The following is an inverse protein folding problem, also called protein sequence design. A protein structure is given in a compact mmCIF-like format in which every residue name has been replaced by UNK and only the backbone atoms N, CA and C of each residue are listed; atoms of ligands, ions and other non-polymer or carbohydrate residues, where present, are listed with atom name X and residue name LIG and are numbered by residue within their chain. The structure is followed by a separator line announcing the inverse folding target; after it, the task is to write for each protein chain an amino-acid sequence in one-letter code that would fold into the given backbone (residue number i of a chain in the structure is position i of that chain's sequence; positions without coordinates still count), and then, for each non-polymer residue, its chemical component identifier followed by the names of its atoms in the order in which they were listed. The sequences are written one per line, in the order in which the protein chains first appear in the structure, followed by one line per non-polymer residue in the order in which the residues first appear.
data_IF_975160881436
#
_entry.id   IF_975160881436
#
_cell.length_a   1.000
_cell.length_b   1.000
_cell.length_c   1.000
_cell.angle_alpha   90.00
_cell.angle_beta   90.00
_cell.angle_gamma   90.00
#
_symmetry.space_group_name_H-M   'P 1'
#
loop_
_entity.id
_entity.type
_entity.pdbx_description
1 polymer ?
#
# COMPACT_ATOMS: atom_id res chain seq x y z
N UNK A 1 7.83 -40.86 -11.15
CA UNK A 1 7.82 -40.86 -12.39
C UNK A 1 6.83 -40.15 -12.75
N UNK A 2 6.79 -38.33 -12.70
CA UNK A 2 5.12 -37.71 -13.65
C UNK A 2 5.64 -37.47 -14.72
N UNK A 3 5.34 -38.07 -15.98
CA UNK A 3 5.53 -37.54 -17.08
C UNK A 3 5.88 -35.99 -17.62
N UNK A 4 6.63 -35.48 -17.83
CA UNK A 4 7.49 -34.45 -18.77
C UNK A 4 5.93 -34.06 -19.39
N UNK A 5 4.72 -33.23 -19.08
CA UNK A 5 3.87 -32.87 -20.75
C UNK A 5 4.47 -31.94 -21.17
N UNK A 6 4.48 -31.95 -22.47
CA UNK A 6 4.82 -31.31 -23.82
C UNK A 6 4.90 -29.66 -23.13
N UNK A 7 5.75 -28.77 -23.40
CA UNK A 7 5.69 -27.55 -23.01
C UNK A 7 4.12 -26.67 -23.68
N UNK A 8 4.16 -27.29 -24.76
CA UNK A 8 3.13 -26.93 -25.65
C UNK A 8 1.44 -26.73 -25.25
N UNK A 9 1.50 -28.21 -24.13
CA UNK A 9 0.41 -28.91 -23.82
C UNK A 9 0.58 -27.78 -22.23
N UNK A 10 1.00 -27.62 -21.47
CA UNK A 10 1.39 -27.27 -20.05
C UNK A 10 1.10 -25.26 -20.38
N UNK A 11 1.51 -24.97 -21.48
CA UNK A 11 1.15 -23.32 -21.97
C UNK A 11 -0.52 -23.26 -22.57
N UNK A 12 -0.82 -24.40 -22.92
CA UNK A 12 -2.47 -24.60 -23.62
C UNK A 12 -3.34 -24.58 -22.56
N UNK A 13 -2.52 -25.25 -21.33
CA UNK A 13 -3.94 -25.60 -19.85
C UNK A 13 -3.41 -24.03 -19.50
N UNK A 14 -2.41 -23.12 -19.78
CA UNK A 14 -2.23 -21.78 -18.40
C UNK A 14 -3.29 -20.88 -19.36
N UNK A 15 -3.78 -20.98 -20.77
CA UNK A 15 -4.02 -19.86 -21.36
C UNK A 15 -5.13 -20.15 -20.90
N UNK A 16 -5.91 -21.95 -21.40
CA UNK A 16 -7.22 -21.99 -20.87
C UNK A 16 -7.72 -21.88 -19.12
N UNK A 17 -6.90 -21.69 -18.00
CA UNK A 17 -6.68 -21.38 -16.90
C UNK A 17 -6.92 -19.77 -17.01
N UNK A 18 -6.13 -19.03 -17.94
CA UNK A 18 -6.37 -17.52 -17.40
C UNK A 18 -7.62 -16.77 -17.43
N UNK A 19 -8.51 -17.84 -18.89
CA UNK A 19 -9.78 -16.93 -18.91
C UNK A 19 -11.04 -18.02 -17.65
N UNK A 20 -10.22 -18.92 -16.55
CA UNK A 20 -11.74 -19.46 -15.76
C UNK A 20 -10.98 -19.27 -14.32
N UNK A 21 -9.46 -18.96 -13.73
CA UNK A 21 -9.08 -18.54 -12.69
C UNK A 21 -9.74 -17.26 -12.08
N UNK A 22 -10.50 -17.44 -10.85
CA UNK A 22 -11.34 -16.82 -9.72
C UNK A 22 -12.71 -16.87 -10.34
N UNK A 23 -13.39 -17.51 -11.34
CA UNK A 23 -14.57 -18.31 -11.47
C UNK A 23 -15.13 -18.88 -10.52
N UNK A 24 -16.22 -19.18 -10.01
CA UNK A 24 -16.83 -19.93 -9.87
C UNK A 24 -16.77 -21.55 -10.29
N UNK A 25 -16.10 -21.55 -11.81
CA UNK A 25 -16.33 -23.18 -12.52
C UNK A 25 -15.40 -23.85 -11.71
N UNK A 26 -14.08 -22.90 -11.01
CA UNK A 26 -12.59 -23.64 -10.35
C UNK A 26 -12.96 -23.68 -8.48
N UNK A 27 -14.01 -23.15 -7.82
CA UNK A 27 -14.94 -23.02 -6.54
C UNK A 27 -14.67 -24.45 -5.78
N UNK A 28 -14.86 -25.56 -6.66
CA UNK A 28 -14.94 -27.01 -6.43
C UNK A 28 -13.62 -27.55 -6.71
N UNK A 29 -12.66 -27.08 -7.25
CA UNK A 29 -11.19 -27.82 -6.70
C UNK A 29 -10.60 -26.87 -6.32
N UNK A 30 -10.38 -25.73 -5.75
CA UNK A 30 -9.69 -24.70 -5.38
C UNK A 30 -10.28 -25.61 -3.72
N UNK A 31 -11.44 -26.20 -2.69
CA UNK A 31 -11.90 -26.17 -1.91
C UNK A 31 -11.29 -27.68 -1.87
N UNK A 32 -11.42 -28.98 -2.93
CA UNK A 32 -10.61 -30.19 -2.98
C UNK A 32 -8.75 -29.58 -2.31
N UNK A 33 -8.53 -28.50 -3.24
CA UNK A 33 -7.02 -28.12 -2.65
C UNK A 33 -6.63 -27.88 -1.64
N UNK A 34 -7.35 -26.90 -1.03
CA UNK A 34 -7.31 -26.90 0.45
C UNK A 34 -7.19 -27.57 1.45
N UNK A 35 -8.47 -29.14 1.42
CA UNK A 35 -8.34 -29.93 2.18
C UNK A 35 -6.96 -31.06 1.97
N UNK A 36 -6.15 -30.54 1.38
CA UNK A 36 -4.98 -31.51 0.69
C UNK A 36 -3.63 -31.41 2.16
N UNK A 37 -3.88 -32.09 2.74
CA UNK A 37 -2.70 -31.91 3.82
C UNK A 37 -1.26 -32.39 3.20
N UNK A 38 -1.14 -33.27 2.77
CA UNK A 38 0.00 -33.82 1.84
C UNK A 38 0.97 -32.72 0.92
N UNK A 39 0.51 -31.82 0.49
CA UNK A 39 1.13 -30.70 -0.16
C UNK A 39 1.89 -29.78 0.70
N UNK A 40 2.75 -29.53 1.43
CA UNK A 40 3.41 -29.32 2.60
C UNK A 40 4.54 -28.50 1.56
N UNK A 41 5.75 -27.42 2.23
CA UNK A 41 6.73 -26.91 1.79
C UNK A 41 7.64 -28.04 0.81
N UNK A 42 7.93 -29.09 1.65
CA UNK A 42 8.88 -29.93 1.37
C UNK A 42 8.04 -31.03 0.23
N UNK A 43 7.28 -30.98 0.28
CA UNK A 43 7.00 -31.40 -0.96
C UNK A 43 6.39 -30.57 -2.94
N UNK A 44 6.21 -29.65 -1.94
CA UNK A 44 5.73 -28.16 -3.36
C UNK A 44 7.33 -28.32 -3.99
N UNK A 45 8.29 -27.72 -3.36
CA UNK A 45 9.58 -27.30 -3.85
C UNK A 45 9.83 -28.75 -4.76
N UNK A 46 9.87 -29.85 -4.87
CA UNK A 46 9.98 -30.99 -5.45
C UNK A 46 9.43 -30.68 -6.97
N UNK A 47 8.43 -30.14 -6.96
CA UNK A 47 7.24 -29.51 -8.10
C UNK A 47 7.79 -29.04 -9.17
N UNK A 48 7.41 -29.32 -10.51
CA UNK A 48 7.65 -28.32 -11.45
C UNK A 48 7.23 -26.90 -11.02
N UNK A 49 8.07 -25.73 -11.42
CA UNK A 49 7.61 -24.66 -11.90
C UNK A 49 6.32 -24.69 -12.08
N UNK A 50 5.75 -24.92 -13.41
CA UNK A 50 4.52 -24.35 -14.16
C UNK A 50 3.83 -25.28 -13.39
N UNK A 51 3.83 -26.60 -12.78
CA UNK A 51 2.66 -27.02 -11.44
C UNK A 51 2.55 -26.13 -10.85
N UNK A 52 3.68 -25.36 -10.11
CA UNK A 52 3.58 -24.18 -8.83
C UNK A 52 2.86 -23.25 -9.07
N UNK A 53 2.71 -22.94 -9.86
CA UNK A 53 2.09 -21.98 -10.91
C UNK A 53 0.61 -22.02 -11.07
N UNK A 54 0.14 -22.51 -12.00
CA UNK A 54 -1.02 -23.50 -11.50
C UNK A 54 -1.54 -23.90 -10.58
N UNK A 55 -1.00 -24.86 -9.59
CA UNK A 55 -1.24 -24.74 -7.86
C UNK A 55 -1.47 -22.99 -7.18
N UNK A 56 -1.03 -22.35 -7.49
CA UNK A 56 -0.90 -21.38 -6.92
C UNK A 56 -1.90 -20.11 -7.63
N UNK A 57 -1.97 -20.54 -8.71
CA UNK A 57 -3.10 -19.74 -9.48
C UNK A 57 -4.22 -19.97 -9.02
N UNK A 58 -4.62 -21.59 -9.17
CA UNK A 58 -6.00 -22.16 -8.56
C UNK A 58 -6.21 -21.55 -7.29
N UNK A 59 -5.08 -22.06 -6.21
CA UNK A 59 -5.46 -21.94 -4.40
C UNK A 59 -5.71 -20.40 -4.59
N UNK A 60 -5.10 -19.63 -4.89
CA UNK A 60 -5.31 -18.07 -5.02
C UNK A 60 -6.32 -17.05 -5.34
N UNK A 61 -7.31 -18.11 -7.02
CA UNK A 61 -8.19 -17.30 -7.94
C UNK A 61 -7.54 -16.32 -8.50
N UNK A 62 -6.02 -15.69 -8.45
CA UNK A 62 -5.51 -14.94 -9.55
C UNK A 62 -4.93 -15.36 -10.08
N UNK A 63 -5.24 -14.96 -11.87
CA UNK A 63 -4.38 -15.45 -13.14
C UNK A 63 -3.05 -14.60 -13.48
N UNK A 64 -2.22 -14.00 -12.47
CA UNK A 64 -1.10 -13.52 -12.41
C UNK A 64 -0.08 -14.19 -12.45
N UNK A 65 -0.16 -15.27 -11.51
CA UNK A 65 0.47 -16.47 -11.12
C UNK A 65 0.96 -17.25 -12.24
N UNK A 66 -0.03 -16.90 -13.34
CA UNK A 66 0.49 -18.01 -14.97
C UNK A 66 1.44 -17.20 -15.69
N UNK A 67 1.67 -15.62 -15.10
CA UNK A 67 2.46 -15.34 -15.54
C UNK A 67 3.98 -15.89 -15.64
N UNK A 68 4.91 -16.46 -16.60
CA UNK A 68 6.28 -17.06 -16.71
C UNK A 68 6.91 -15.90 -16.04
N UNK A 69 8.14 -16.81 -15.27
CA UNK A 69 9.09 -15.97 -13.91
C UNK A 69 8.36 -14.68 -13.23
N UNK A 70 7.25 -14.43 -13.06
CA UNK A 70 6.75 -13.20 -11.74
C UNK A 70 7.44 -13.69 -10.65
N UNK A 71 7.95 -14.70 -10.27
CA UNK A 71 7.81 -15.45 -8.85
C UNK A 71 9.25 -16.70 -9.00
N UNK A 72 10.08 -16.61 -8.17
CA UNK A 72 10.74 -17.53 -7.49
C UNK A 72 10.18 -18.70 -7.43
N UNK A 73 10.59 -20.07 -7.43
CA UNK A 73 9.91 -21.59 -6.77
C UNK A 73 9.67 -21.30 -5.42
N UNK A 74 10.58 -20.73 -4.33
CA UNK A 74 10.30 -20.62 -2.65
C UNK A 74 9.23 -19.76 -2.74
N UNK A 75 9.40 -18.35 -3.35
CA UNK A 75 8.11 -17.68 -2.92
C UNK A 75 6.62 -18.43 -3.44
N UNK A 76 6.55 -19.05 -4.79
CA UNK A 76 5.23 -19.78 -4.99
C UNK A 76 4.87 -20.70 -4.24
N UNK A 77 5.80 -21.10 -3.08
CA UNK A 77 5.88 -22.28 -2.00
C UNK A 77 5.17 -21.37 -1.02
N UNK A 78 5.77 -20.06 -1.07
CA UNK A 78 5.20 -19.59 0.79
C UNK A 78 4.11 -18.90 0.08
N UNK A 79 3.35 -18.55 -1.15
CA UNK A 79 2.58 -18.17 -1.56
C UNK A 79 1.62 -19.17 -1.40
N UNK A 80 1.50 -20.35 -1.74
CA UNK A 80 0.98 -21.84 -1.70
C UNK A 80 0.37 -21.49 0.05
N UNK A 81 1.56 -21.49 0.69
CA UNK A 81 1.29 -22.03 2.48
C UNK A 81 0.72 -21.34 3.05
N UNK A 82 0.50 -19.90 2.39
CA UNK A 82 0.01 -18.62 2.98
C UNK A 82 0.71 -17.96 3.87
N UNK A 83 2.07 -17.79 3.80
CA UNK A 83 3.59 -17.57 4.45
C UNK A 83 4.01 -15.94 3.77
N UNK A 84 3.51 -15.90 2.11
CA UNK A 84 3.62 -14.75 1.53
C UNK A 84 2.24 -14.34 1.17
N UNK A 85 2.64 -13.01 1.30
CA UNK A 85 1.39 -12.14 0.68
C UNK A 85 0.64 -12.78 -0.94
N UNK A 86 -0.38 -13.12 -0.98
CA UNK A 86 -1.12 -13.62 -1.82
C UNK A 86 -1.32 -12.52 -3.18
N UNK A 87 -0.87 -10.71 -2.95
CA UNK A 87 -0.60 -10.24 -3.94
C UNK A 87 0.12 -9.97 -4.33
N UNK A 88 0.31 -9.91 -5.81
CA UNK A 88 1.06 -10.42 -6.36
C UNK A 88 2.21 -8.60 -6.28
N UNK A 89 1.82 -7.97 -6.05
CA UNK A 89 2.02 -6.15 -6.27
C UNK A 89 2.75 -6.09 -4.67
N UNK A 90 2.50 -7.05 -4.18
CA UNK A 90 2.50 -6.60 -2.60
C UNK A 90 3.62 -7.48 -1.75
N UNK A 91 3.74 -8.54 -2.17
CA UNK A 91 4.50 -10.00 -1.95
C UNK A 91 5.48 -9.89 -0.02
N UNK A 92 4.97 -9.11 0.53
CA UNK A 92 5.21 -8.78 1.75
C UNK A 92 5.21 -10.63 2.69
N UNK A 93 6.02 -10.96 3.39
CA UNK A 93 5.99 -11.92 4.24
C UNK A 93 5.12 -11.83 5.49
N UNK A 94 4.36 -12.90 5.92
CA UNK A 94 3.31 -13.02 6.54
C UNK A 94 3.52 -14.02 7.67
N UNK A 95 2.57 -13.18 9.45
CA UNK A 95 2.19 -12.04 9.37
C UNK A 95 3.44 -10.82 9.55
N UNK A 96 2.94 -9.76 8.80
CA UNK A 96 3.51 -8.32 9.22
C UNK A 96 4.10 -8.33 10.40
N UNK A 97 5.67 -8.34 10.62
CA UNK A 97 5.62 -8.15 11.78
C UNK A 97 5.56 -7.08 13.04
N UNK A 98 5.54 -6.26 12.61
CA UNK A 98 4.96 -4.74 13.52
C UNK A 98 3.43 -5.08 13.98
N UNK A 99 3.12 -6.13 13.84
CA UNK A 99 1.34 -6.19 13.93
C UNK A 99 1.08 -7.24 15.08
N UNK A 100 0.71 -7.04 16.34
CA UNK A 100 0.38 -7.78 17.20
C UNK A 100 -1.20 -8.09 17.55
N UNK A 101 -2.15 -7.41 16.21
CA UNK A 101 -3.44 -7.71 16.35
C UNK A 101 -4.09 -9.17 16.80
N UNK A 102 -5.29 -9.37 17.05
CA UNK A 102 -5.95 -10.44 16.76
C UNK A 102 -6.14 -10.85 15.49
N UNK A 103 -6.26 -10.12 14.25
CA UNK A 103 -6.65 -10.49 13.22
C UNK A 103 -5.52 -11.26 12.45
N UNK A 104 -4.09 -10.36 12.12
CA UNK A 104 -3.05 -10.81 12.17
C UNK A 104 -2.62 -11.88 12.14
N UNK A 105 -2.63 -11.92 13.74
CA UNK A 105 -2.35 -13.29 14.29
C UNK A 105 -2.84 -14.79 14.15
N UNK A 106 -4.24 -14.20 13.62
CA UNK A 106 -5.07 -15.48 13.92
C UNK A 106 -5.80 -15.75 12.45
N UNK A 107 -5.60 -14.88 11.51
CA UNK A 107 -6.03 -15.52 10.00
C UNK A 107 -4.63 -15.32 9.08
N UNK A 108 -4.38 -16.69 8.89
CA UNK A 108 -3.53 -17.08 7.80
C UNK A 108 -3.80 -16.58 6.39
N UNK A 109 -2.46 -16.18 5.97
CA UNK A 109 -2.56 -15.37 4.91
C UNK A 109 -3.31 -14.24 4.28
N UNK A 110 -3.76 -13.63 5.87
CA UNK A 110 -4.08 -12.53 5.81
C UNK A 110 -2.64 -11.51 5.67
N UNK A 111 -2.55 -10.30 5.00
CA UNK A 111 -1.76 -9.51 4.93
C UNK A 111 -2.03 -7.87 4.96
N UNK A 112 -1.56 -7.26 6.79
CA UNK A 112 -2.32 -6.15 7.28
C UNK A 112 -1.97 -4.88 6.14
N UNK A 113 -0.69 -4.97 5.33
CA UNK A 113 -0.14 -3.73 4.05
C UNK A 113 -1.29 -3.78 3.11
N UNK A 114 -2.14 -4.82 2.47
CA UNK A 114 -3.07 -4.88 1.03
C UNK A 114 -4.51 -5.33 1.74
N UNK A 115 -4.70 -6.17 2.35
CA UNK A 115 -5.95 -6.56 2.30
C UNK A 115 -6.57 -6.18 3.62
N UNK A 116 -8.04 -5.72 3.09
CA UNK A 116 -9.33 -5.60 3.91
C UNK A 116 -9.43 -6.62 5.22
N UNK A 117 -9.22 -6.31 6.55
CA UNK A 117 -9.82 -7.21 7.57
C UNK A 117 -10.93 -7.70 7.81
N UNK A 118 -12.06 -6.99 6.81
CA UNK A 118 -12.99 -7.86 6.83
C UNK A 118 -13.31 -8.45 5.90
N UNK A 119 -13.01 -8.55 4.73
CA UNK A 119 -13.72 -8.81 3.36
C UNK A 119 -12.19 -10.17 3.01
N UNK A 120 -11.21 -10.06 3.53
CA UNK A 120 -9.63 -10.38 3.37
C UNK A 120 -9.65 -10.65 1.92
N UNK A 121 -9.82 -9.70 0.88
CA UNK A 121 -9.65 -9.24 -0.44
C UNK A 121 -8.75 -7.96 -0.52
N UNK A 122 -7.85 -7.52 -1.49
CA UNK A 122 -7.60 -6.79 -1.94
C UNK A 122 -7.91 -6.23 -3.19
N UNK A 123 -7.50 -4.67 -3.53
CA UNK A 123 -7.48 -4.28 -5.08
C UNK A 123 -6.02 -3.43 -5.43
N UNK A 124 -6.17 -3.17 -6.07
CA UNK A 124 -5.10 -2.24 -7.09
C UNK A 124 -5.31 -0.64 -6.75
N UNK A 125 -6.23 -0.02 -5.95
CA UNK A 125 -6.86 1.04 -5.63
C UNK A 125 -5.77 1.94 -4.53
N UNK A 126 -5.56 2.86 -4.95
CA UNK A 126 -4.21 3.79 -5.05
C UNK A 126 -4.94 4.68 -4.91
N UNK A 127 -4.58 5.97 -3.79
CA UNK A 127 -4.85 7.42 -3.87
C UNK A 127 -6.43 7.72 -3.60
N UNK A 128 -7.14 7.01 -2.35
CA UNK A 128 -8.69 6.50 -2.95
C UNK A 128 -8.78 7.06 -1.68
N UNK A 129 -10.24 7.65 -1.73
CA UNK A 129 -11.32 7.43 -0.35
C UNK A 129 -11.93 6.05 0.08
N UNK A 130 -11.76 5.11 -0.94
CA UNK A 130 -12.26 3.70 -1.11
C UNK A 130 -11.74 3.12 0.20
N UNK A 131 -10.45 3.40 0.62
CA UNK A 131 -9.36 2.78 1.70
C UNK A 131 -9.70 3.73 2.77
N UNK A 132 -10.20 3.39 3.96
CA UNK A 132 -10.22 4.05 4.79
C UNK A 132 -9.04 3.49 6.05
N UNK A 133 -7.96 3.90 6.91
CA UNK A 133 -6.86 3.87 7.53
C UNK A 133 -6.97 3.81 8.93
N UNK A 134 -6.81 3.19 9.61
CA UNK A 134 -6.52 3.78 11.27
C UNK A 134 -5.28 4.42 11.23
N UNK A 135 -5.26 5.51 11.95
CA UNK A 135 -4.05 6.39 12.15
C UNK A 135 -2.99 6.12 13.25
N UNK A 136 -3.46 4.86 14.22
CA UNK A 136 -2.65 4.30 14.86
C UNK A 136 -1.90 3.20 14.86
N UNK A 137 -2.97 2.42 13.69
CA UNK A 137 -2.02 0.73 13.44
C UNK A 137 -2.24 0.69 12.31
N UNK A 138 -2.29 1.72 11.48
CA UNK A 138 -2.09 1.43 10.09
C UNK A 138 -2.96 0.55 9.18
N UNK A 139 -3.75 -0.39 10.05
CA UNK A 139 -5.21 -1.38 9.05
C UNK A 139 -5.94 -0.25 8.49
N UNK A 140 -6.03 -0.99 7.15
CA UNK A 140 -6.83 -0.22 5.91
C UNK A 140 -7.95 -1.45 5.89
N UNK A 141 -9.12 -0.61 5.61
CA UNK A 141 -10.43 -1.17 4.97
C UNK A 141 -10.86 -0.41 4.02
N UNK A 142 -11.31 -1.59 3.22
CA UNK A 142 -12.46 -0.63 2.07
C UNK A 142 -13.94 -0.03 2.69
N UNK A 143 -13.78 1.42 2.80
CA UNK A 143 -14.83 1.97 2.91
C UNK A 143 -16.30 1.50 3.05
N UNK A 144 -16.80 1.01 1.79
CA UNK A 144 -17.69 -0.04 1.89
C UNK A 144 -17.53 -1.11 2.83
N UNK A 145 -16.85 -2.09 2.96
CA UNK A 145 -16.99 -3.17 3.97
C UNK A 145 -16.79 -2.22 5.56
N UNK A 146 -16.53 -1.04 5.12
CA UNK A 146 -16.14 -0.39 6.90
C UNK A 146 -17.78 -0.16 7.17
N UNK A 147 -18.54 0.60 6.09
CA UNK A 147 -20.34 1.02 6.15
C UNK A 147 -20.79 -0.37 6.27
N UNK A 148 -20.85 -0.94 5.91
CA UNK A 148 -21.63 -2.16 5.84
C UNK A 148 -21.50 -3.18 7.00
N UNK A 149 -20.44 -3.22 7.95
CA UNK A 149 -20.44 -3.47 9.37
C UNK A 149 -20.41 -2.49 10.13
N UNK A 150 -20.64 -0.98 10.01
CA UNK A 150 -21.29 -0.30 11.20
C UNK A 150 -19.72 0.02 11.71
N UNK A 151 -18.37 -0.05 11.38
CA UNK A 151 -16.93 0.85 11.43
C UNK A 151 -17.10 1.95 11.38
N UNK A 152 -17.79 2.30 10.05
CA UNK A 152 -17.24 4.03 10.20
C UNK A 152 -19.35 4.27 10.28
N UNK A 153 -19.18 4.96 11.31
CA UNK A 153 -20.16 5.87 12.00
C UNK A 153 -20.27 6.89 12.60
N UNK A 154 -21.17 7.29 12.62
CA UNK A 154 -20.94 9.07 13.83
C UNK A 154 -20.89 8.94 15.20
N UNK A 155 -19.66 9.67 15.37
CA UNK A 155 -19.29 9.72 16.92
C UNK A 155 -20.29 10.53 17.66
N UNK A 156 -20.05 10.19 18.96
CA UNK A 156 -20.81 10.35 20.16
C UNK A 156 -20.45 11.89 20.32
N UNK A 157 -22.06 13.23 19.65
CA UNK A 157 -21.62 13.96 20.18
C UNK A 157 -21.41 15.17 19.14
N UNK A 158 -20.09 15.80 19.16
CA UNK A 158 -19.67 16.82 17.83
C UNK A 158 -18.14 16.02 17.56
N UNK A 159 -17.89 15.19 17.86
CA UNK A 159 -16.80 14.43 17.13
C UNK A 159 -17.06 13.81 15.71
N UNK A 160 -17.57 14.27 15.05
CA UNK A 160 -17.85 13.91 13.81
C UNK A 160 -17.81 12.59 13.25
N UNK A 161 -17.88 11.86 11.99
CA UNK A 161 -17.74 10.65 11.54
C UNK A 161 -16.32 10.06 11.84
N UNK A 162 -16.38 8.53 12.47
CA UNK A 162 -15.05 7.81 12.45
C UNK A 162 -15.21 6.61 11.82
N UNK A 163 -14.44 6.26 12.14
CA UNK A 163 -13.56 4.87 11.09
C UNK A 163 -13.30 4.05 12.57
N UNK A 164 -13.41 2.97 13.12
CA UNK A 164 -13.66 2.22 14.19
C UNK A 164 -12.69 1.17 14.05
N UNK A 165 -11.41 0.79 13.98
CA UNK A 165 -10.56 0.26 13.61
C UNK A 165 -10.83 -1.27 14.17
N UNK A 166 -10.70 -2.23 13.53
CA UNK A 166 -11.15 -4.26 13.97
C UNK A 166 -9.73 -4.62 14.27
N UNK A 167 -8.71 -3.75 14.53
CA UNK A 167 -7.54 -4.30 14.89
C UNK A 167 -7.31 -3.78 16.35
N UNK A 168 -7.18 -2.76 16.66
CA UNK A 168 -6.88 -1.82 17.88
C UNK A 168 -7.93 -1.36 18.12
N UNK A 169 -9.30 -1.64 17.82
CA UNK A 169 -10.38 -0.95 18.43
C UNK A 169 -10.68 0.98 18.14
N UNK A 170 -9.39 1.45 18.12
CA UNK A 170 -9.16 3.02 17.75
C UNK A 170 -10.26 3.81 17.06
N UNK A 171 -10.19 4.57 17.54
CA UNK A 171 -11.50 5.71 16.42
C UNK A 171 -10.91 7.03 15.98
N UNK A 172 -10.81 6.58 14.77
CA UNK A 172 -9.62 7.11 13.92
C UNK A 172 -10.99 9.14 13.05
N UNK A 173 -10.80 9.68 12.96
CA UNK A 173 -11.88 10.76 12.53
C UNK A 173 -11.57 10.31 10.86
N UNK A 174 -12.83 10.62 10.11
CA UNK A 174 -12.69 10.86 9.08
C UNK A 174 -12.81 12.03 8.44
N UNK A 175 -13.14 13.51 8.63
CA UNK A 175 -13.12 14.52 8.02
C UNK A 175 -11.59 14.97 7.37
N UNK A 176 -11.37 14.77 8.19
CA UNK A 176 -9.07 14.88 7.96
C UNK A 176 -8.80 13.96 7.12
N UNK A 177 -9.23 12.94 7.24
CA UNK A 177 -8.46 11.31 6.61
C UNK A 177 -8.95 12.07 5.06
N UNK A 178 -9.99 12.16 4.97
CA UNK A 178 -11.12 12.86 3.61
C UNK A 178 -9.83 13.82 2.63
N UNK A 179 -10.13 14.92 3.68
CA UNK A 179 -9.56 16.56 3.53
C UNK A 179 -7.69 16.12 2.62
N UNK A 180 -7.61 15.23 3.56
CA UNK A 180 -6.19 14.90 3.17
C UNK A 180 -5.73 13.76 1.99
N UNK A 181 -6.45 13.14 1.71
CA UNK A 181 -6.59 12.39 0.55
C UNK A 181 -7.18 13.15 -0.84
N UNK A 182 -7.75 14.59 -0.38
CA UNK A 182 -7.96 15.33 -1.47
C UNK A 182 -6.87 16.61 -2.03
N UNK A 183 -6.24 16.73 -1.00
CA UNK A 183 -5.49 17.29 -0.55
C UNK A 183 -4.01 16.73 -1.49
N UNK A 184 -3.58 15.85 -1.54
CA UNK A 184 -2.40 15.12 -2.09
C UNK A 184 -3.01 14.33 -3.42
N UNK A 185 -4.40 14.39 -3.62
CA UNK A 185 -4.63 13.25 -4.55
C UNK A 185 -5.82 13.56 -5.83
N UNK A 186 -6.05 14.43 -5.50
CA UNK A 186 -7.61 15.01 -6.11
C UNK A 186 -7.34 15.52 -7.72
N UNK A 187 -5.68 16.35 -7.68
CA UNK A 187 -5.20 17.02 -8.90
C UNK A 187 -5.03 15.71 -9.93
N UNK A 188 -4.36 14.34 -9.50
CA UNK A 188 -4.34 13.62 -10.71
C UNK A 188 -5.84 13.09 -11.08
N UNK A 189 -6.83 12.83 -10.31
CA UNK A 189 -7.86 12.44 -10.33
C UNK A 189 -8.73 12.56 -12.00
N UNK A 190 -9.13 11.45 -12.65
CA UNK A 190 -9.87 11.56 -14.15
C UNK A 190 -11.28 11.67 -13.59
N UNK A 191 -12.10 11.86 -14.27
CA UNK A 191 -13.53 12.63 -14.19
C UNK A 191 -14.25 11.33 -13.65
N UNK A 192 -14.27 9.69 -13.88
CA UNK A 192 -14.49 8.87 -13.49
C UNK A 192 -14.39 7.99 -11.99
N UNK A 193 -12.66 8.65 -11.90
CA UNK A 193 -12.20 8.75 -10.65
C UNK A 193 -12.98 9.59 -10.07
N UNK A 194 -12.71 10.89 -10.17
CA UNK A 194 -13.55 11.93 -9.12
C UNK A 194 -15.05 11.65 -8.59
N UNK A 195 -15.93 11.60 -9.80
CA UNK A 195 -16.67 11.32 -9.07
C UNK A 195 -17.15 9.63 -8.33
N UNK A 196 -16.01 8.49 -8.82
CA UNK A 196 -16.17 7.86 -7.85
C UNK A 196 -16.43 8.10 -6.29
N UNK A 197 -14.61 9.10 -5.81
CA UNK A 197 -14.34 9.60 -4.76
C UNK A 197 -15.59 10.09 -4.27
N UNK A 198 -16.06 11.35 -5.03
CA UNK A 198 -17.25 12.13 -4.38
C UNK A 198 -18.55 11.16 -3.96
N UNK A 199 -18.70 10.13 -4.41
CA UNK A 199 -19.57 9.30 -4.35
C UNK A 199 -19.36 8.34 -2.94
N UNK A 200 -18.07 7.98 -2.55
CA UNK A 200 -17.58 8.16 -1.53
C UNK A 200 -17.41 8.48 -0.45
N UNK A 201 -17.43 9.56 -0.23
CA UNK A 201 -17.44 11.14 0.67
C UNK A 201 -19.02 11.03 1.07
N UNK A 202 -19.66 10.78 0.02
CA UNK A 202 -21.24 11.25 0.34
C UNK A 202 -21.74 9.44 0.86
N UNK A 203 -21.10 8.68 0.88
CA UNK A 203 -21.55 7.44 1.58
C UNK A 203 -21.01 7.62 3.32
N UNK A 204 -19.70 8.17 3.19
CA UNK A 204 -19.14 7.97 4.44
C UNK A 204 -19.92 9.05 5.46
N UNK A 205 -20.29 9.82 4.75
CA UNK A 205 -20.57 11.05 5.54
C UNK A 205 -22.36 11.36 5.58
N UNK A 206 -22.76 10.38 4.52
CA UNK A 206 -24.22 9.60 4.19
C UNK A 206 -25.28 10.16 5.73
N UNK A 207 -24.80 9.17 6.76
CA UNK A 207 -25.47 9.26 8.05
C UNK A 207 -24.98 10.58 9.46
N UNK A 208 -24.02 11.46 8.90
CA UNK A 208 -23.36 12.24 9.89
C UNK A 208 -24.61 13.59 10.69
N UNK A 209 -24.35 13.32 11.90
CA UNK A 209 -25.28 14.34 12.53
C UNK A 209 -24.58 15.51 12.80
N UNK A 210 -23.26 16.10 12.25
CA UNK A 210 -22.50 17.11 12.54
C UNK A 210 -22.95 18.07 11.97
N UNK A 211 -22.12 19.17 12.09
CA UNK A 211 -22.76 20.38 10.76
C UNK A 211 -21.62 20.57 9.62
N UNK A 212 -20.56 19.92 9.79
CA UNK A 212 -19.19 19.88 9.24
C UNK A 212 -19.49 18.87 7.89
N UNK A 213 -19.71 17.32 8.64
CA UNK A 213 -19.93 15.80 8.02
C UNK A 213 -21.19 16.05 7.25
N UNK A 214 -22.17 17.07 7.55
CA UNK A 214 -23.67 17.29 6.75
C UNK A 214 -23.12 18.59 5.53
N UNK A 215 -22.32 19.56 5.92
CA UNK A 215 -21.81 20.20 4.82
C UNK A 215 -20.62 19.30 3.83
N UNK A 216 -19.96 18.39 3.59
CA UNK A 216 -19.43 18.06 2.92
C UNK A 216 -19.69 17.16 2.38
N UNK A 217 -20.79 16.00 3.05
CA UNK A 217 -21.90 15.16 2.25
C UNK A 217 -22.44 16.37 0.91
N UNK A 218 -23.15 17.54 1.22
CA UNK A 218 -23.90 18.16 0.22
C UNK A 218 -22.81 19.02 -0.81
N UNK A 219 -22.06 19.25 -0.27
CA UNK A 219 -21.06 19.78 -1.38
C UNK A 219 -20.13 18.51 -2.50
N UNK A 220 -20.18 17.40 -1.32
CA UNK A 220 -19.85 16.57 -2.57
C UNK A 220 -21.44 15.78 -3.91
N UNK A 221 -22.38 15.87 -3.17
CA UNK A 221 -23.67 15.44 -3.54
C UNK A 221 -23.53 16.64 -5.23
N UNK A 222 -23.22 17.20 -4.92
CA UNK A 222 -23.59 18.82 -5.62
C UNK A 222 -22.86 18.23 -6.65
N UNK A 223 -21.21 18.56 -6.30
CA UNK A 223 -20.24 18.35 -7.43
C UNK A 223 -20.75 16.67 -8.09
N UNK A 224 -20.94 16.02 -7.39
CA UNK A 224 -21.50 14.95 -8.33
C UNK A 224 -22.62 14.83 -8.74
N UNK A 225 -23.29 15.59 -8.86
CA UNK A 225 -24.47 15.67 -9.88
C UNK A 225 -24.40 16.74 -10.97
N UNK A 226 -23.29 17.54 -11.03
CA UNK A 226 -22.35 18.32 -12.10
C UNK A 226 -21.96 17.74 -12.63
N UNK A 227 -20.93 16.92 -12.19
CA UNK A 227 -19.76 16.35 -13.11
C UNK A 227 -20.65 14.88 -14.15
N UNK A 228 -22.06 14.72 -13.72
CA UNK A 228 -22.98 13.71 -14.19
C UNK A 228 -23.60 14.42 -15.17
N UNK A 229 -23.82 15.90 -15.00
CA UNK A 229 -24.58 16.79 -15.78
C UNK A 229 -23.70 17.74 -16.94
N UNK A 230 -21.92 16.87 -16.67
CA UNK A 230 -21.29 17.40 -17.62
C UNK A 230 -21.04 18.96 -17.40
N UNK A 231 -21.28 20.19 -16.46
CA UNK A 231 -21.32 21.10 -16.38
C UNK A 231 -20.25 21.77 -15.68
N UNK A 232 -19.72 20.94 -15.13
CA UNK A 232 -17.92 20.59 -14.67
C UNK A 232 -16.81 19.98 -15.08
N UNK A 233 -15.50 20.06 -15.23
CA UNK A 233 -14.53 19.73 -15.06
C UNK A 233 -14.46 18.71 -14.21
N UNK A 234 -13.38 17.42 -13.99
CA UNK A 234 -13.03 16.99 -12.99
C UNK A 234 -11.91 17.89 -11.99
N UNK A 235 -11.25 19.28 -12.71
CA UNK A 235 -10.09 19.94 -11.90
C UNK A 235 -11.13 21.22 -11.01
N UNK A 236 -12.35 21.33 -12.01
CA UNK A 236 -13.09 22.43 -11.28
C UNK A 236 -14.37 21.88 -10.15
N UNK A 237 -14.30 20.56 -9.90
CA UNK A 237 -14.64 20.02 -8.77
C UNK A 237 -13.21 19.64 -7.57
N UNK A 238 -12.26 19.27 -8.22
CA UNK A 238 -11.53 19.22 -7.31
C UNK A 238 -10.47 20.97 -6.55
N UNK A 239 -10.80 21.98 -7.24
CA UNK A 239 -10.52 23.01 -6.73
C UNK A 239 -11.47 23.76 -6.17
N UNK A 240 -12.95 23.17 -6.15
CA UNK A 240 -14.24 23.20 -5.25
C UNK A 240 -13.81 22.85 -3.80
N UNK A 241 -13.88 21.83 -4.33
CA UNK A 241 -13.47 20.79 -2.88
C UNK A 241 -12.23 20.88 -2.31
N UNK A 242 -10.90 21.40 -2.67
CA UNK A 242 -9.80 22.08 -2.20
C UNK A 242 -9.84 23.29 -1.46
N UNK A 243 -11.09 24.20 -1.93
CA UNK A 243 -11.48 25.76 -1.69
C UNK A 243 -12.56 25.60 -0.36
N UNK A 244 -13.22 24.56 -0.74
CA UNK A 244 -13.94 24.63 0.66
C UNK A 244 -13.38 23.40 2.05
N UNK A 245 -12.42 22.72 1.72
CA UNK A 245 -11.16 22.16 2.77
C UNK A 245 -10.07 23.23 3.62
N UNK A 246 -10.06 24.27 2.92
CA UNK A 246 -9.53 25.42 3.23
C UNK A 246 -10.31 26.81 3.67
N UNK A 247 -11.34 27.10 3.05
CA UNK A 247 -11.90 28.21 3.93
C UNK A 247 -13.26 27.90 4.11
N UNK A 248 -13.98 26.63 4.17
CA UNK A 248 -15.31 26.28 5.00
C UNK A 248 -16.30 27.17 4.20
N UNK A 249 -15.91 27.33 2.74
CA UNK A 249 -16.85 27.97 1.81
C UNK A 249 -17.10 27.66 0.41
N UNK A 250 -18.45 27.02 0.18
CA UNK A 250 -18.47 26.19 -0.77
C UNK A 250 -19.46 27.47 -2.11
N UNK A 251 -18.63 28.36 -2.84
CA UNK A 251 -19.00 29.72 -3.45
C UNK A 251 -18.41 28.44 -4.69
N UNK A 252 -19.67 28.41 -5.86
CA UNK A 252 -19.28 27.95 -7.06
C UNK A 252 -20.25 29.17 -7.86
N UNK A 253 -18.93 30.32 -8.57
CA UNK A 253 -19.53 31.12 -9.24
C UNK A 253 -19.89 30.49 -10.84
N UNK A 254 -21.17 30.06 -11.19
CA UNK A 254 -21.65 29.59 -12.79
C UNK A 254 -22.13 30.94 -12.75
N UNK A 255 -21.56 31.89 -14.03
CA UNK A 255 -22.29 33.10 -14.46
C UNK A 255 -23.25 32.49 -15.09
N UNK A 256 -24.39 32.78 -14.29
CA UNK A 256 -26.10 32.47 -15.12
C UNK A 256 -26.53 30.69 -14.60
N UNK A 257 -27.65 31.39 -13.28
CA UNK A 257 -28.76 30.91 -12.61
C UNK A 257 -28.72 30.44 -11.30
N UNK A 258 -29.60 31.76 -11.14
CA UNK A 258 -30.07 31.42 -9.69
C UNK A 258 -30.45 30.38 -8.85
N UNK A 259 -30.10 30.32 -8.03
CA UNK A 259 -30.98 29.04 -6.59
C UNK A 259 -31.08 30.02 -5.44
N UNK A 260 -32.02 30.85 -5.25
CA UNK A 260 -31.71 31.10 -3.46
C UNK A 260 -31.84 30.08 -2.72
N UNK A 261 -31.57 30.46 -1.43
CA UNK A 261 -31.58 29.34 -0.18
C UNK A 261 -30.33 28.71 0.21
N UNK A 262 -29.20 29.38 0.52
CA UNK A 262 -28.56 29.09 1.93
C UNK A 262 -27.40 29.90 2.59
N UNK A 263 -28.23 31.01 2.28
CA UNK A 263 -27.60 31.79 3.19
C UNK A 263 -28.77 32.84 4.61
N UNK A 264 -28.64 31.53 5.67
CA UNK A 264 -28.72 31.78 6.78
C UNK A 264 -28.17 30.95 8.10
N UNK A 265 -27.36 31.59 8.98
CA UNK A 265 -26.52 30.53 9.77
C UNK A 265 -25.58 30.79 9.42
N UNK A 266 -24.38 31.62 9.90
CA UNK A 266 -23.65 32.15 11.32
C UNK A 266 -23.41 33.24 11.21
N UNK A 267 -23.64 34.27 12.28
CA UNK A 267 -22.85 35.53 12.82
C UNK A 267 -23.01 34.98 14.68
N UNK A 268 -22.02 35.35 15.02
CA UNK A 268 -21.43 35.85 16.22
C UNK A 268 -21.06 33.78 16.68
N UNK A 269 -19.74 33.67 16.90
CA UNK A 269 -19.17 34.62 18.31
C UNK A 269 -17.27 34.89 17.71
N UNK A 270 -16.70 35.64 18.45
CA UNK A 270 -15.48 35.93 18.33
C UNK A 270 -14.73 35.50 19.18
N UNK A 271 -13.55 35.50 19.31
CA UNK A 271 -12.04 35.30 20.80
C UNK A 271 -12.17 34.36 21.57
N UNK A 272 -10.84 33.32 21.23
CA UNK A 272 -9.95 33.18 22.13
C UNK A 272 -8.02 33.57 21.41
N UNK A 273 -7.22 34.33 22.06
CA UNK A 273 -6.16 34.09 21.61
C UNK A 273 -5.31 32.77 21.53
N UNK A 274 -4.14 33.33 20.54
CA UNK A 274 -2.85 32.59 20.26
C UNK A 274 -2.09 31.91 21.14
N UNK A 275 -2.00 30.69 20.08
CA UNK A 275 -0.39 30.37 20.30
C UNK A 275 -0.23 29.23 18.39
N UNK A 276 0.79 29.44 18.27
CA UNK A 276 1.38 28.77 17.01
C UNK A 276 1.22 27.18 17.05
N UNK A 277 0.83 26.97 16.38
CA UNK A 277 0.85 25.33 16.49
C UNK A 277 2.00 25.02 15.49
N UNK A 278 3.36 23.73 16.20
CA UNK A 278 4.55 23.77 15.35
C UNK A 278 3.96 22.80 14.28
N UNK A 279 4.52 22.30 13.17
CA UNK A 279 4.38 21.98 12.22
C UNK A 279 4.54 20.64 12.13
N UNK A 280 3.68 19.71 12.29
CA UNK A 280 3.58 18.22 12.19
C UNK A 280 4.05 17.87 11.17
N UNK A 281 5.22 16.23 11.34
CA UNK A 281 6.21 15.81 10.23
C UNK A 281 5.54 15.38 9.06
N UNK A 282 6.61 15.52 7.66
CA UNK A 282 5.95 15.32 6.54
C UNK A 282 6.19 13.93 6.63
N UNK A 283 5.18 13.04 6.52
CA UNK A 283 5.28 11.70 6.90
C UNK A 283 5.80 11.24 5.11
N UNK A 284 6.71 10.75 5.19
CA UNK A 284 7.27 10.23 3.83
C UNK A 284 7.25 8.47 4.39
N UNK A 285 6.16 7.65 3.56
CA UNK A 285 6.17 6.44 3.62
C UNK A 285 7.12 5.63 3.26
N UNK A 286 8.18 4.57 3.75
CA UNK A 286 9.19 4.37 3.48
C UNK A 286 8.28 3.30 2.66
N UNK A 287 9.33 3.33 1.01
CA UNK A 287 8.71 1.87 0.13
C UNK A 287 9.88 1.23 0.80
N UNK A 288 9.35 -0.14 1.40
CA UNK A 288 10.45 -1.17 1.80
C UNK A 288 10.70 -1.97 0.78
N UNK A 289 11.95 -1.38 -0.57
CA UNK A 289 12.74 -2.49 -1.70
C UNK A 289 13.93 -3.05 -1.12
N UNK A 290 14.21 -4.18 -0.50
CA UNK A 290 15.72 -4.85 -0.26
C UNK A 290 16.14 -4.87 -1.57
N UNK A 291 16.92 -3.45 -1.98
CA UNK A 291 18.02 -3.50 -3.12
C UNK A 291 18.83 -4.58 -2.60
N UNK A 292 19.16 -5.51 -2.94
CA UNK A 292 20.10 -6.63 -3.19
C UNK A 292 20.71 -5.92 -4.53
N UNK A 293 22.31 -6.09 -4.16
CA UNK A 293 23.03 -5.13 -4.90
C UNK A 293 23.14 -5.92 -6.61
N UNK A 294 22.77 -5.24 -7.25
CA UNK A 294 23.07 -5.66 -8.91
C UNK A 294 23.20 -4.32 -9.76
N UNK A 295 24.84 -4.69 -10.05
CA UNK A 295 25.35 -3.50 -11.20
C UNK A 295 24.51 -2.98 -12.20
N UNK A 296 25.01 -1.68 -12.64
CA UNK A 296 24.32 -0.76 -13.43
C UNK A 296 25.50 -0.70 -14.81
N UNK A 297 24.71 -1.67 -15.41
CA UNK A 297 25.38 -2.09 -17.25
C UNK A 297 24.30 -2.02 -17.66
N UNK A 298 23.68 -1.28 -18.90
CA UNK A 298 23.43 -1.19 -19.85
C UNK A 298 21.18 -1.07 -20.57
N UNK A 299 21.48 -0.44 -21.48
CA UNK A 299 20.04 -0.28 -22.02
C UNK A 299 18.78 0.30 -21.94
N UNK A 300 18.49 1.41 -21.74
CA UNK A 300 17.37 1.94 -22.06
C UNK A 300 16.46 1.54 -23.20
N UNK A 301 15.62 1.11 -23.07
CA UNK A 301 14.33 0.75 -24.48
C UNK A 301 12.96 1.76 -23.72
N UNK A 302 12.87 3.26 -24.75
CA UNK A 302 11.79 4.25 -24.68
C UNK A 302 10.91 3.25 -25.21
N UNK A 303 10.08 2.98 -24.75
CA UNK A 303 8.41 3.00 -25.23
C UNK A 303 7.49 4.50 -25.19
N UNK A 304 7.76 5.18 -25.87
CA UNK A 304 6.82 6.41 -26.32
C UNK A 304 5.17 5.66 -26.32
N UNK A 305 4.06 6.23 -26.06
CA UNK A 305 2.70 6.04 -26.53
C UNK A 305 2.00 6.93 -27.04
N UNK A 306 2.67 7.15 -28.40
CA UNK A 306 1.29 8.21 -29.19
C UNK A 306 -0.13 7.58 -29.35
N UNK A 307 -1.13 8.54 -29.04
CA UNK A 307 -2.28 8.38 -29.16
C UNK A 307 -2.46 9.17 -30.59
N UNK A 308 -3.44 7.92 -31.57
CA UNK A 308 -3.90 8.74 -32.87
C UNK A 308 -5.22 9.50 -32.99
N UNK A 309 -5.33 10.57 -33.33
CA UNK A 309 -6.50 11.69 -34.16
C UNK A 309 -7.13 11.21 -34.86
N UNK A 310 -8.75 10.89 -34.75
CA UNK A 310 -9.42 10.15 -36.02
C UNK A 310 -9.66 11.77 -37.21
N UNK A 311 -9.64 11.11 -38.21
CA UNK A 311 -9.97 11.57 -39.51
C UNK A 311 -11.26 11.27 -39.99
N UNK A 312 -12.22 12.58 -40.31
CA UNK A 312 -13.44 12.77 -41.12
C UNK A 312 -13.05 13.86 -42.12
N UNK A 313 -14.17 12.94 -43.67
CA UNK A 313 -13.83 13.54 -44.70
C UNK A 313 -15.17 14.29 -45.14
N UNK A 314 -14.09 15.63 -46.13
CA UNK A 314 -14.80 16.05 -46.99
C UNK A 314 -14.39 16.03 -48.70
N UNK A 315 -14.91 15.66 -49.40
CA UNK A 315 -15.33 16.20 -50.90
C UNK A 315 -14.18 16.34 -51.49
N UNK A 316 -14.30 15.76 -52.71
CA UNK A 316 -13.38 16.27 -53.99
C UNK A 316 -13.35 17.66 -54.50
N UNK A 317 -12.06 17.87 -55.44
CA UNK A 317 -11.99 19.43 -56.30
C UNK A 317 -12.39 20.15 -57.44
N UNK A 318 -12.25 21.08 -57.93
CA UNK A 318 -11.79 20.95 -59.46
C UNK A 318 -10.52 22.03 -59.54
N UNK A 319 -9.37 21.58 -60.24
CA UNK A 319 -8.78 21.95 -60.97
C UNK A 319 -8.97 23.82 -61.88
N UNK A 320 -7.67 24.51 -61.98
CA UNK A 320 -6.54 24.07 -62.43
C UNK A 320 -5.29 24.77 -62.10
N UNK A 321 -3.97 24.31 -62.48
CA UNK A 321 -2.70 24.99 -62.27
C UNK A 321 -2.79 25.58 -63.73
N UNK A 322 -1.92 26.62 -63.72
CA UNK A 322 -1.16 27.57 -64.39
C UNK A 322 0.36 28.17 -63.84
N UNK A 323 1.26 27.43 -64.43
CA UNK A 323 2.63 27.97 -64.15
C UNK A 323 3.03 28.96 -65.43
N UNK A 324 3.46 30.15 -64.39
CA UNK A 324 4.03 31.09 -64.94
C UNK A 324 5.29 31.88 -64.09
N UNK A 325 6.44 31.97 -64.13
CA UNK A 325 7.59 32.86 -63.94
C UNK A 325 7.63 33.87 -62.35
N UNK A 326 7.48 33.51 -61.63
CA UNK A 326 9.49 34.21 -61.04
C UNK A 326 10.81 33.90 -60.39
N UNK A 327 11.53 33.90 -61.09
CA UNK A 327 12.72 32.99 -59.98
C UNK A 327 13.44 33.69 -58.90
N UNK A 328 12.93 34.29 -58.94
CA UNK A 328 13.07 35.86 -56.89
C UNK A 328 12.35 35.45 -55.91
N UNK A 329 10.95 34.39 -56.21
CA UNK A 329 10.76 34.53 -54.38
C UNK A 329 11.05 33.31 -53.54
N UNK A 330 11.06 32.00 -54.76
CA UNK A 330 11.30 30.43 -54.35
C UNK A 330 12.58 30.72 -53.50
N UNK A 331 13.49 31.90 -53.49
CA UNK A 331 14.38 31.79 -52.61
C UNK A 331 14.65 32.45 -51.32
N UNK A 332 13.80 33.25 -51.24
CA UNK A 332 13.20 33.87 -49.82
C UNK A 332 12.18 33.25 -49.32
N UNK A 333 11.30 32.65 -49.95
CA UNK A 333 10.63 31.35 -49.08
C UNK A 333 11.19 30.16 -48.49
N UNK A 334 12.28 29.52 -49.28
CA UNK A 334 13.18 28.78 -48.76
C UNK A 334 13.96 29.08 -47.42
N UNK A 335 14.92 30.71 -47.93
CA UNK A 335 15.55 30.85 -46.65
C UNK A 335 14.81 31.19 -45.33
N UNK A 336 12.69 31.62 -45.02
CA UNK A 336 11.87 31.52 -44.38
C UNK A 336 11.87 30.29 -43.64
N UNK A 337 12.12 29.43 -44.32
CA UNK A 337 11.65 28.03 -44.47
C UNK A 337 12.82 27.16 -43.53
N UNK A 338 13.65 28.04 -43.48
CA UNK A 338 15.28 27.23 -43.00
C UNK A 338 15.57 27.76 -41.70
N UNK A 339 15.34 29.41 -41.94
CA UNK A 339 15.14 30.15 -40.29
C UNK A 339 13.58 29.38 -39.31
N UNK A 340 12.99 29.19 -39.91
CA UNK A 340 12.45 28.64 -39.02
C UNK A 340 12.63 27.29 -38.51
N UNK A 341 13.06 26.40 -39.45
CA UNK A 341 13.36 25.40 -38.77
C UNK A 341 14.44 25.14 -37.75
N UNK A 342 15.95 26.19 -38.06
CA UNK A 342 16.70 26.68 -37.19
C UNK A 342 16.19 26.98 -35.81
N UNK A 343 15.49 27.95 -35.96
CA UNK A 343 14.83 28.17 -34.23
C UNK A 343 13.62 27.16 -33.77
N UNK A 344 13.22 26.24 -34.63
CA UNK A 344 12.40 25.16 -34.36
C UNK A 344 13.67 24.24 -33.62
N UNK A 345 15.49 23.69 -33.97
CA UNK A 345 16.10 23.10 -33.66
C UNK A 345 16.68 23.42 -32.46
N UNK A 346 16.88 25.10 -32.14
CA UNK A 346 17.28 25.48 -31.09
C UNK A 346 16.61 25.51 -30.15
N UNK A 347 15.12 25.97 -30.30
CA UNK A 347 13.89 25.37 -29.35
C UNK A 347 14.05 23.69 -28.48
N UNK A 348 14.34 23.13 -29.75
CA UNK A 348 14.06 21.48 -29.74
C UNK A 348 15.69 21.11 -27.97
N UNK A 349 16.67 21.88 -29.12
CA UNK A 349 18.14 21.71 -28.40
C UNK A 349 17.93 22.15 -27.08
N UNK A 350 17.56 23.47 -26.34
CA UNK A 350 17.15 24.17 -25.03
C UNK A 350 16.34 23.31 -24.46
N UNK A 351 15.26 22.73 -25.03
CA UNK A 351 14.29 21.89 -24.15
C UNK A 351 15.28 20.74 -23.54
N UNK A 352 15.76 20.03 -24.33
CA UNK A 352 17.01 19.04 -23.92
C UNK A 352 18.06 19.66 -23.09
N UNK A 353 18.23 20.35 -23.17
CA UNK A 353 19.36 21.08 -22.14
C UNK A 353 18.91 21.35 -20.85
N UNK A 354 17.54 21.84 -20.70
CA UNK A 354 16.51 21.96 -19.16
C UNK A 354 16.32 20.47 -18.64
N UNK A 355 15.85 19.48 -19.31
CA UNK A 355 15.19 18.26 -19.31
C UNK A 355 16.95 17.49 -18.69
N UNK A 356 17.89 17.32 -19.14
CA UNK A 356 19.62 17.32 -18.71
C UNK A 356 19.42 17.94 -17.04
N UNK A 357 19.27 19.14 -16.84
CA UNK A 357 19.82 19.81 -16.18
C UNK A 357 18.34 19.49 -14.54
N UNK A 358 17.35 19.93 -15.30
CA UNK A 358 16.25 19.01 -14.39
C UNK A 358 16.83 17.39 -13.76
N UNK A 359 16.56 16.47 -14.40
CA UNK A 359 17.29 15.14 -14.36
C UNK A 359 18.58 15.10 -13.32
N UNK A 360 19.50 16.29 -13.94
CA UNK A 360 21.00 16.33 -12.89
C UNK A 360 20.50 16.93 -10.91
N UNK A 361 19.39 17.72 -11.13
CA UNK A 361 19.21 17.89 -10.08
C UNK A 361 18.47 17.43 -9.12
N UNK A 362 17.38 16.25 -9.81
CA UNK A 362 16.91 15.06 -9.07
C UNK A 362 18.01 14.40 -8.47
N UNK A 363 19.13 13.82 -9.34
CA UNK A 363 20.47 13.23 -9.26
C UNK A 363 20.96 13.12 -7.57
N UNK A 364 21.36 14.71 -7.67
CA UNK A 364 21.97 15.37 -6.42
C UNK A 364 20.91 15.58 -5.71
N UNK A 365 19.81 15.50 -5.62
CA UNK A 365 18.64 15.53 -4.72
C UNK A 365 18.16 13.84 -3.78
N UNK A 366 18.30 12.62 -4.89
CA UNK A 366 18.77 11.61 -4.39
C UNK A 366 19.73 11.30 -3.76
N UNK A 367 21.10 11.69 -4.13
CA UNK A 367 22.27 11.09 -3.46
C UNK A 367 22.15 12.18 -1.89
N UNK A 368 22.15 13.42 -2.13
CA UNK A 368 21.38 13.87 -0.33
C UNK A 368 20.74 13.41 0.58
N UNK A 369 19.64 12.80 -0.37
CA UNK A 369 18.82 11.80 0.81
C UNK A 369 19.25 10.66 1.64
N UNK A 370 19.89 10.02 0.07
CA UNK A 370 20.56 8.86 0.44
C UNK A 370 21.73 8.93 1.80
N UNK A 371 22.76 9.77 1.73
CA UNK A 371 23.16 9.96 2.61
C UNK A 371 23.30 10.36 3.78
N UNK A 372 21.73 11.43 3.92
CA UNK A 372 21.61 11.78 5.23
C UNK A 372 20.47 10.23 5.58
N UNK A 373 20.04 9.73 5.04
CA UNK A 373 19.48 8.27 5.57
C UNK A 373 20.46 7.42 6.10
N UNK A 374 21.62 7.28 5.08
CA UNK A 374 22.87 6.31 5.99
C UNK A 374 23.41 6.67 7.06
N UNK A 375 23.58 8.06 7.46
CA UNK A 375 24.06 9.19 8.89
C UNK A 375 22.91 8.75 9.69
N UNK A 376 21.62 8.67 9.53
CA UNK A 376 20.41 8.17 10.81
C UNK A 376 20.45 6.98 10.84
N UNK A 377 20.54 6.05 9.92
CA UNK A 377 21.00 4.24 10.34
C UNK A 377 21.83 4.12 10.96
N UNK A 378 23.03 4.80 10.60
CA UNK A 378 24.69 4.48 11.92
C UNK A 378 24.47 5.12 12.74
N UNK A 379 23.82 6.12 12.84
CA UNK A 379 23.37 6.73 14.55
C UNK A 379 22.44 6.27 15.34
N UNK A 380 21.40 5.72 14.70
CA UNK A 380 20.00 4.86 15.33
C UNK A 380 20.81 3.56 15.65
N UNK A 381 21.97 2.83 14.67
CA UNK A 381 22.20 1.32 15.13
C UNK A 381 23.36 1.60 16.29
N UNK A 382 24.22 2.83 16.27
CA UNK A 382 24.77 3.38 17.17
C UNK A 382 24.24 3.62 18.54
N UNK A 383 23.23 4.05 18.84
CA UNK A 383 22.47 4.08 19.94
C UNK A 383 21.45 2.82 20.48
N UNK A 384 21.65 2.13 19.78
CA UNK A 384 21.45 0.79 20.55
C UNK A 384 22.27 -0.61 21.19
N UNK A 385 23.31 0.29 21.03
CA UNK A 385 24.50 0.00 22.23
C UNK A 385 24.21 -1.60 22.17
N UNK A 386 23.83 -2.36 20.87
CA UNK A 386 24.00 -4.36 20.72
C UNK A 386 24.52 -4.73 21.67
N UNK A 387 25.96 -4.78 21.16
CA UNK A 387 27.43 -5.36 21.96
C UNK A 387 27.45 -4.89 23.36
N UNK A 388 27.26 -4.02 23.72
CA UNK A 388 26.82 -3.99 25.73
C UNK A 388 25.70 -4.76 25.67
N UNK A 389 24.59 -4.42 25.63
CA UNK A 389 23.67 -4.99 25.62
C UNK A 389 23.86 -7.20 25.59
N UNK A 390 24.40 -7.39 25.00
CA UNK A 390 24.72 -8.23 24.21
C UNK A 390 25.96 -9.37 25.51
N UNK A 391 27.32 -8.58 25.99
CA UNK A 391 27.87 -8.85 26.82
C UNK A 391 27.14 -8.77 28.26
N UNK A 392 26.38 -7.93 28.62
CA UNK A 392 25.33 -7.92 29.59
C UNK A 392 24.48 -9.26 29.67
N UNK A 393 23.76 -9.93 28.94
CA UNK A 393 23.37 -10.94 28.70
C UNK A 393 24.16 -11.70 28.81
N UNK A 394 24.89 -12.02 28.27
CA UNK A 394 26.33 -13.10 28.42
C UNK A 394 26.92 -13.27 30.02
N UNK A 395 27.17 -11.86 30.62
CA UNK A 395 27.43 -12.15 32.00
C UNK A 395 26.42 -12.57 33.00
N UNK A 396 24.72 -12.20 32.78
CA UNK A 396 23.63 -12.91 33.29
C UNK A 396 23.94 -14.76 33.42
N UNK A 397 23.92 -15.07 32.21
CA UNK A 397 24.05 -16.14 31.72
C UNK A 397 25.20 -17.15 32.73
N UNK A 398 26.76 -16.82 32.71
CA UNK A 398 27.64 -17.01 33.50
C UNK A 398 27.45 -16.86 34.77
N UNK A 399 26.99 -15.72 35.35
CA UNK A 399 26.20 -15.99 36.85
C UNK A 399 25.17 -16.74 37.18
N UNK A 400 24.35 -16.99 36.50
CA UNK A 400 22.59 -18.11 36.54
C UNK A 400 23.28 -19.15 36.07
N UNK A 401 24.65 -19.99 35.85
CA UNK A 401 24.94 -21.19 35.75
C UNK A 401 25.78 -21.61 36.68
N UNK A 402 26.69 -20.48 37.36
CA UNK A 402 27.65 -20.18 38.68
C UNK A 402 26.22 -20.71 39.74
N UNK A 403 25.03 -20.03 39.67
CA UNK A 403 24.34 -20.33 40.86
C UNK A 403 23.70 -22.01 40.79
N UNK A 404 23.46 -22.18 39.71
CA UNK A 404 22.83 -23.81 39.40
C UNK A 404 23.79 -24.67 39.65
N UNK A 405 25.16 -24.38 39.65
CA UNK A 405 26.55 -25.18 39.98
C UNK A 405 26.54 -25.47 41.32
N UNK A 406 26.10 -24.08 41.73
CA UNK A 406 26.65 -24.13 43.33
C UNK A 406 25.19 -24.75 44.27
N UNK A 407 24.02 -24.51 43.48
CA UNK A 407 22.68 -25.31 44.02
C UNK A 407 22.83 -27.28 43.83
N UNK A 408 23.46 -27.45 42.88
CA UNK A 408 23.67 -28.55 42.70
C UNK A 408 24.47 -29.11 43.48
N UNK A 409 25.97 -28.60 44.21
CA UNK A 409 26.69 -29.30 44.81
C UNK A 409 26.17 -29.22 46.26
N UNK A 410 25.35 -27.89 46.78
CA UNK A 410 24.67 -28.17 47.99
C UNK A 410 23.67 -29.36 48.00
N UNK A 411 22.63 -29.58 46.97
CA UNK A 411 22.09 -30.78 46.44
C UNK A 411 22.46 -31.71 46.94
N UNK A 412 23.69 -32.37 46.42
CA UNK A 412 24.56 -33.41 46.50
C UNK A 412 25.36 -33.65 48.18
N UNK A 413 25.59 -32.45 48.68
CA UNK A 413 26.16 -32.59 50.39
C UNK A 413 25.69 -32.81 51.36
N UNK A 414 23.95 -32.06 50.95
CA UNK A 414 22.80 -32.59 51.60
C UNK A 414 21.94 -34.09 51.66
N UNK A 415 22.33 -34.56 50.38
CA UNK A 415 21.95 -36.20 50.35
C UNK A 415 23.01 -37.18 50.71
N UNK A 416 24.60 -36.64 51.31
CA UNK A 416 25.35 -37.33 51.86
C UNK A 416 25.06 -37.67 53.48
N UNK A 417 24.73 -35.50 53.94
CA UNK A 417 24.63 -35.93 55.30
C UNK A 417 23.81 -36.86 55.88
N UNK A 418 22.39 -36.18 54.92
CA UNK A 418 21.34 -37.69 55.33
C UNK A 418 21.27 -39.15 55.24
N UNK A 419 22.04 -39.53 54.45
CA UNK A 419 22.79 -40.59 54.58
C UNK A 419 23.52 -40.64 55.51
N UNK A 420 24.68 -40.22 55.97
CA UNK A 420 25.83 -40.58 57.32
C UNK A 420 24.44 -40.36 58.15
N UNK A 421 23.73 -39.27 58.80
CA UNK A 421 22.90 -39.28 59.69
C UNK A 421 21.56 -40.81 60.27
N UNK A 422 21.15 -40.92 58.77
CA UNK A 422 20.36 -42.38 58.90
C UNK A 422 21.65 -43.23 59.69
N UNK A 423 22.88 -43.92 58.84
CA UNK A 423 23.50 -44.57 59.28
C UNK A 423 23.89 -44.09 60.74
N UNK A 424 23.78 -43.04 60.93
CA UNK A 424 24.47 -42.74 62.83
C UNK A 424 23.18 -43.56 63.54
N UNK A 425 21.85 -43.06 63.16
CA UNK A 425 20.97 -43.24 63.75
C UNK A 425 20.60 -45.11 63.96
N UNK A 426 20.64 -45.60 63.09
CA UNK A 426 20.67 -47.67 62.77
C UNK A 426 22.07 -47.87 63.42
N UNK A 427 23.08 -47.27 63.71
CA UNK A 427 24.09 -47.78 64.75
C UNK A 427 24.01 -47.70 66.16
N UNK A 428 23.05 -46.58 66.30
CA UNK A 428 22.99 -46.02 67.65
C UNK A 428 21.91 -46.97 68.46
N UNK A 429 21.12 -47.44 67.14
CA UNK A 429 19.61 -48.07 67.70
C UNK A 429 20.32 -49.63 67.80
N UNK A 430 21.38 -50.03 67.09
CA UNK A 430 21.52 -51.53 67.32
C UNK A 430 22.39 -51.69 68.52
N UNK A 431 23.45 -50.51 69.01
CA UNK A 431 23.87 -50.75 70.10
C UNK A 431 23.03 -50.58 70.97
N UNK A 432 21.78 -49.67 71.01
CA UNK A 432 21.12 -49.96 72.25
C UNK A 432 20.14 -51.01 72.34
N UNK A 433 20.50 -51.80 71.26
CA UNK A 433 19.17 -53.67 71.74
C UNK A 433 20.13 -54.44 72.21
N UNK A 434 21.37 -54.07 72.16
CA UNK A 434 22.60 -54.64 72.82
C UNK A 434 22.57 -54.85 74.03
N UNK A 435 22.45 -53.54 74.91
CA UNK A 435 22.31 -52.84 75.79
C UNK A 435 21.36 -53.46 76.72
N UNK A 436 20.29 -54.40 76.45
CA UNK A 436 19.23 -54.93 77.10
C UNK A 436 19.07 -56.11 77.40
#
# INVERSE_FOLDING_TARGET
MVQQLPEEAVEAVRDHLRGIVGKEELAGLRRRLDRRADLTAETLVKSTRAQLEILVAIKTGIPAYLTPKAFSVPELVEVFTLARCRNPACKSLLPIEDCDCKICSSKKGFCSACMCPVCLEFDCALNTCSWVGCDVCSHWCHASCGLEKGLIRPGQGTTGVQFHCLGCGHASEMFGFVKDVFGVCANDWVVETMKKELDCVRRIFGGSEDSKGRELKGVAEELLLRLEKRVISASDACDAMLRYFKYGVFEFSVSGASSKDLSQITQRTADVSGQPPIPPPKITYPLNTTTTKIDLNTEIAHKSTHKPLPCEPSSEPPFPFKPSLSKREDSDSLESIIRFKEAEARLFQSKADEARREAEGYLQIVRAKMKKLEEEYTTNLAKLCLQETEERRRKKLKELKALENSQCDYYNMKMRMQVEIASLLERMEATKQQCV
#
